data_IF_948944948505
#
_entry.id   IF_948944948505
#
_cell.length_a   1.000
_cell.length_b   1.000
_cell.length_c   1.000
_cell.angle_alpha   90.00
_cell.angle_beta   90.00
_cell.angle_gamma   90.00
#
_symmetry.space_group_name_H-M   'P 1'
#
loop_
_entity.id
_entity.type
_entity.pdbx_description
1 polymer ?
#
# COMPACT_ATOMS: atom_id res chain seq x y z
N UNK A 1 -7.74 -14.49 -5.33
CA UNK A 1 -8.44 -13.34 -6.07
C UNK A 1 -7.90 -11.99 -5.37
N UNK A 2 -7.92 -11.76 -4.18
CA UNK A 2 -7.57 -10.72 -3.80
C UNK A 2 -5.82 -11.04 -3.88
N UNK A 3 -5.33 -11.68 -3.92
CA UNK A 3 -4.06 -12.04 -3.76
C UNK A 3 -3.05 -11.03 -4.62
N UNK A 4 -3.48 -11.64 -6.39
CA UNK A 4 -2.87 -10.69 -7.31
C UNK A 4 -2.91 -9.08 -7.19
N UNK A 5 -4.48 -8.73 -6.38
CA UNK A 5 -3.87 -6.87 -6.10
C UNK A 5 -3.24 -6.74 -5.02
N UNK A 6 -2.80 -7.42 -4.05
CA UNK A 6 -2.29 -7.41 -2.65
C UNK A 6 -0.97 -7.53 -3.16
N UNK A 7 -0.29 -8.45 -3.96
CA UNK A 7 1.00 -8.62 -4.17
C UNK A 7 1.54 -7.32 -5.24
N UNK A 8 0.50 -6.97 -5.95
CA UNK A 8 1.19 -5.75 -6.61
C UNK A 8 0.87 -4.43 -5.82
N UNK A 9 0.28 -4.71 -4.98
CA UNK A 9 0.36 -3.28 -4.00
C UNK A 9 1.63 -3.50 -3.01
N UNK A 10 2.05 -4.94 -2.33
CA UNK A 10 3.05 -4.91 -1.66
C UNK A 10 4.90 -4.83 -2.45
N UNK A 11 4.68 -5.05 -3.89
CA UNK A 11 5.96 -5.04 -4.74
C UNK A 11 5.86 -3.63 -5.05
N UNK A 12 4.79 -2.69 -5.43
CA UNK A 12 4.54 -1.60 -5.64
C UNK A 12 5.62 -0.32 -4.05
N UNK A 13 4.89 -0.76 -3.12
CA UNK A 13 5.23 -0.40 -2.24
C UNK A 13 6.91 -0.70 -1.66
N UNK A 14 7.23 -1.61 -1.95
CA UNK A 14 8.53 -2.43 -2.05
C UNK A 14 9.75 -1.37 -2.89
N UNK A 15 9.38 -1.12 -4.40
CA UNK A 15 9.90 -0.27 -5.32
C UNK A 15 9.81 1.35 -5.08
N UNK A 16 9.27 1.35 -3.93
CA UNK A 16 8.62 2.92 -4.10
C UNK A 16 7.68 2.72 -2.77
N UNK A 17 8.58 3.28 -1.55
CA UNK A 17 8.11 3.01 -0.34
C UNK A 17 7.38 4.43 0.47
N UNK A 18 7.66 5.40 -0.73
CA UNK A 18 7.41 6.78 -0.37
C UNK A 18 6.15 7.26 -1.07
N UNK A 19 5.52 6.19 -2.02
CA UNK A 19 4.08 6.57 -2.94
C UNK A 19 3.42 7.24 -1.94
N UNK A 20 2.49 7.80 -2.41
CA UNK A 20 1.33 8.09 -2.06
C UNK A 20 -0.16 6.89 -2.16
N UNK A 21 -0.73 7.38 -1.52
CA UNK A 21 -2.04 6.26 -2.01
C UNK A 21 -3.07 6.74 -3.24
N UNK A 22 -2.64 8.00 -3.72
CA UNK A 22 -3.43 8.74 -4.59
C UNK A 22 -3.00 8.06 -5.92
N UNK A 23 -1.31 8.16 -5.80
CA UNK A 23 -0.26 7.37 -6.98
C UNK A 23 -0.34 5.84 -6.97
N UNK A 24 -0.26 5.52 -5.76
CA UNK A 24 -0.51 4.03 -5.82
C UNK A 24 -2.29 3.69 -6.14
N UNK A 25 -2.89 4.16 -6.23
CA UNK A 25 -4.52 3.29 -6.84
C UNK A 25 -4.26 3.86 -8.41
N UNK A 26 -3.85 4.58 -8.59
CA UNK A 26 -3.54 5.55 -10.08
C UNK A 26 -2.48 4.46 -10.42
N UNK A 27 -1.31 4.08 -9.89
CA UNK A 27 -0.53 3.07 -11.03
C UNK A 27 -1.22 1.44 -10.42
N UNK A 28 -1.83 1.04 -9.66
CA UNK A 28 -2.45 0.27 -9.82
C UNK A 28 -4.56 -0.48 -10.71
N UNK A 29 -4.18 1.04 -11.17
CA UNK A 29 -5.51 0.97 -11.66
C UNK A 29 -6.82 0.83 -10.80
N UNK A 30 -7.00 0.87 -9.62
CA UNK A 30 -8.12 0.90 -8.67
C UNK A 30 -8.77 2.18 -7.82
N UNK A 31 -9.85 2.05 -7.25
CA UNK A 31 -10.23 3.37 -6.83
C UNK A 31 -10.02 3.63 -4.96
N UNK A 32 -8.94 4.83 -4.93
CA UNK A 32 -8.39 5.11 -3.95
C UNK A 32 -9.16 4.49 -2.38
N UNK A 33 -11.19 3.82 -2.51
CA UNK A 33 -11.51 3.36 -1.69
C UNK A 33 -11.21 1.79 -1.58
N UNK A 34 -10.95 1.36 -2.52
CA UNK A 34 -10.42 0.14 -2.89
C UNK A 34 -9.46 -0.71 -2.27
N UNK A 35 -8.36 0.55 -2.51
CA UNK A 35 -7.06 0.28 -2.34
C UNK A 35 -6.78 0.87 -0.95
N UNK A 36 -7.87 1.40 -0.10
CA UNK A 36 -7.50 2.08 1.25
C UNK A 36 -8.20 1.02 2.13
N UNK A 37 -9.12 -0.13 1.46
CA UNK A 37 -9.84 -1.85 2.08
C UNK A 37 -8.52 -2.39 2.32
N UNK A 38 -8.05 -2.30 1.33
CA UNK A 38 -6.56 -3.44 0.85
C UNK A 38 -5.34 -3.04 1.88
N UNK A 39 -5.32 -1.56 1.82
CA UNK A 39 -4.58 -1.05 2.92
C UNK A 39 -4.54 -1.89 4.39
N UNK A 40 -6.03 -1.26 4.63
CA UNK A 40 -6.30 -1.31 6.17
C UNK A 40 -5.96 -3.23 6.67
N UNK A 41 -6.44 -3.66 5.61
CA UNK A 41 -6.51 -5.66 5.52
C UNK A 41 -4.44 -5.73 5.73
N UNK A 42 -3.53 -5.34 5.02
CA UNK A 42 -2.40 -5.62 5.05
C UNK A 42 -1.86 -5.24 6.26
N UNK A 43 -2.16 -3.57 6.90
CA UNK A 43 -1.94 -3.16 8.10
C UNK A 43 -2.60 -4.10 9.24
N UNK A 44 -3.65 -4.51 9.64
CA UNK A 44 -3.96 -5.21 10.21
C UNK A 44 -3.20 -7.08 10.73
N UNK A 45 -3.13 -7.25 9.56
CA UNK A 45 -2.49 -8.68 9.34
C UNK A 45 -0.66 -8.67 9.76
N UNK A 46 -0.34 -7.31 9.78
CA UNK A 46 0.78 -7.05 9.80
C UNK A 46 1.93 -7.11 8.65
N UNK A 47 1.44 -7.48 7.49
CA UNK A 47 2.20 -7.11 6.22
C UNK A 47 2.84 -5.75 5.72
N UNK A 48 2.37 -5.17 5.84
CA UNK A 48 2.87 -3.54 5.49
C UNK A 48 2.44 -2.59 6.89
N UNK A 49 3.41 -1.62 7.27
CA UNK A 49 3.69 -0.93 8.44
C UNK A 49 3.93 0.61 7.54
N UNK A 50 3.02 1.50 8.41
CA UNK A 50 3.67 2.79 8.12
C UNK A 50 4.98 3.31 9.25
N UNK A 51 5.84 3.34 8.75
CA UNK A 51 6.63 4.66 9.65
C UNK A 51 7.12 5.76 9.38
N UNK A 52 7.76 6.24 10.08
CA UNK A 52 8.04 7.84 10.03
C UNK A 52 6.83 8.39 10.29
N UNK A 53 6.51 9.75 10.48
CA UNK A 53 5.88 10.71 10.36
C UNK A 53 4.99 11.30 8.94
N UNK A 54 3.69 11.96 9.51
CA UNK A 54 3.00 12.45 8.12
C UNK A 54 3.35 12.40 6.80
N UNK A 55 4.71 13.74 7.31
CA UNK A 55 5.45 14.33 5.98
C UNK A 55 6.37 13.36 5.24
N UNK A 56 7.36 12.84 5.91
CA UNK A 56 8.43 11.56 5.89
C UNK A 56 8.07 10.70 5.79
N UNK A 57 6.63 9.71 5.99
CA UNK A 57 6.84 8.59 6.61
C UNK A 57 6.94 7.86 5.30
N UNK A 58 7.36 6.07 5.39
CA UNK A 58 7.21 5.74 4.32
C UNK A 58 6.53 4.11 4.51
N UNK A 59 6.56 3.11 3.50
CA UNK A 59 5.53 2.15 4.01
C UNK A 59 6.77 0.88 3.91
N UNK A 60 6.41 0.52 5.41
CA UNK A 60 7.63 -1.24 5.38
C UNK A 60 6.87 -2.11 4.84
N UNK A 61 7.41 -3.52 3.77
CA UNK A 61 6.60 -4.37 3.18
C UNK A 61 7.54 -5.65 3.87
N UNK A 62 7.05 -6.57 4.69
CA UNK A 62 6.99 -7.39 5.33
C UNK A 62 7.01 -8.86 4.73
#
# INVERSE_FOLDING_TARGET
MDDVLVDRIMETLRKNPKITQVRLASALDVSPRTLQRKMDELRAVGKIERMGGKRYGHWKVY
#
